data_IF_257438025751
#
_entry.id   IF_257438025751
#
_cell.length_a   1.000
_cell.length_b   1.000
_cell.length_c   1.000
_cell.angle_alpha   90.00
_cell.angle_beta   90.00
_cell.angle_gamma   90.00
#
_symmetry.space_group_name_H-M   'P 1'
#
loop_
_entity.id
_entity.type
_entity.pdbx_description
1 polymer ?
#
# COMPACT_ATOMS: atom_id res chain seq x y z
N UNK A 1 -22.76 -0.40 -8.83
CA UNK A 1 -23.28 -1.17 -8.86
C UNK A 1 -24.95 -1.43 -8.45
N UNK A 2 -25.44 -1.66 -7.32
CA UNK A 2 -26.40 -1.48 -6.94
C UNK A 2 -27.38 -0.47 -7.80
N UNK A 3 -27.24 0.28 -7.83
CA UNK A 3 -28.03 1.55 -8.78
C UNK A 3 -28.04 1.47 -10.57
N UNK A 4 -26.94 0.78 -10.28
CA UNK A 4 -27.19 -0.25 -12.06
C UNK A 4 -27.68 -1.33 -12.55
N UNK A 5 -28.56 -1.72 -11.30
CA UNK A 5 -29.62 -3.23 -11.37
C UNK A 5 -28.32 -4.49 -11.48
N UNK A 6 -27.01 -4.40 -11.55
CA UNK A 6 -26.15 -5.57 -11.78
C UNK A 6 -26.37 -6.22 -10.18
N UNK A 7 -27.13 -7.32 -10.45
CA UNK A 7 -26.90 -8.83 -9.47
C UNK A 7 -25.63 -9.53 -9.51
N UNK A 8 -25.07 -9.50 -8.59
CA UNK A 8 -23.46 -10.57 -8.49
C UNK A 8 -24.44 -11.51 -8.11
N UNK A 9 -24.42 -13.02 -9.32
CA UNK A 9 -24.94 -14.26 -8.66
C UNK A 9 -24.11 -15.05 -8.05
N UNK A 10 -24.97 -15.36 -6.30
CA UNK A 10 -24.32 -16.31 -5.44
C UNK A 10 -23.65 -17.60 -5.88
N UNK A 11 -24.63 -18.09 -7.16
CA UNK A 11 -24.27 -19.64 -7.48
C UNK A 11 -22.94 -19.64 -8.30
N UNK A 12 -22.40 -18.41 -9.13
CA UNK A 12 -21.29 -18.13 -9.96
C UNK A 12 -19.92 -19.28 -9.11
N UNK A 13 -19.75 -19.00 -7.93
CA UNK A 13 -18.79 -18.99 -6.61
C UNK A 13 -18.98 -21.06 -6.86
N UNK A 14 -19.96 -21.29 -6.70
CA UNK A 14 -20.37 -22.55 -6.69
C UNK A 14 -20.11 -23.79 -8.04
N UNK A 15 -20.50 -22.72 -9.11
CA UNK A 15 -20.44 -23.54 -10.39
C UNK A 15 -18.76 -23.71 -10.84
N UNK A 16 -17.89 -22.69 -10.82
CA UNK A 16 -17.20 -22.25 -10.90
C UNK A 16 -16.00 -23.30 -10.03
N UNK A 17 -15.86 -23.15 -8.65
CA UNK A 17 -15.11 -23.45 -7.88
C UNK A 17 -13.83 -24.77 -8.28
N UNK A 18 -14.72 -25.56 -9.16
CA UNK A 18 -14.43 -26.80 -8.89
C UNK A 18 -13.55 -27.11 -10.77
N UNK A 19 -13.45 -26.13 -11.44
CA UNK A 19 -12.15 -25.69 -12.57
C UNK A 19 -10.69 -26.06 -11.99
N UNK A 20 -10.56 -27.19 -11.32
CA UNK A 20 -9.18 -27.67 -11.51
C UNK A 20 -7.84 -27.30 -12.51
N UNK A 21 -7.64 -26.33 -13.01
CA UNK A 21 -6.41 -26.12 -13.63
C UNK A 21 -5.22 -27.12 -13.68
N UNK A 22 -5.05 -27.93 -14.28
CA UNK A 22 -3.94 -29.04 -14.03
C UNK A 22 -2.66 -28.27 -14.41
N UNK A 23 -2.17 -27.62 -13.32
CA UNK A 23 -1.09 -26.85 -13.66
C UNK A 23 0.24 -27.76 -13.61
N UNK A 24 -0.06 -28.44 -15.30
CA UNK A 24 1.26 -29.26 -15.22
C UNK A 24 2.40 -28.76 -16.37
N UNK A 25 4.06 -27.88 -15.37
CA UNK A 25 4.77 -27.35 -16.02
C UNK A 25 5.14 -28.73 -16.97
N UNK A 26 5.61 -29.55 -17.11
CA UNK A 26 5.83 -30.48 -17.47
C UNK A 26 5.94 -32.03 -17.32
N UNK A 27 5.72 -33.30 -18.00
CA UNK A 27 5.38 -34.67 -18.26
C UNK A 27 6.36 -35.50 -16.82
N UNK A 28 7.26 -34.96 -16.37
CA UNK A 28 8.14 -35.20 -16.05
C UNK A 28 7.42 -35.58 -14.05
N UNK A 29 6.60 -34.55 -14.16
CA UNK A 29 5.80 -34.13 -12.52
C UNK A 29 4.88 -35.24 -12.04
N UNK A 30 4.23 -35.61 -13.23
CA UNK A 30 3.31 -36.63 -12.75
C UNK A 30 3.77 -38.23 -11.96
N UNK A 31 5.52 -38.53 -11.59
CA UNK A 31 5.91 -39.59 -10.89
C UNK A 31 6.07 -39.09 -9.26
N UNK A 32 5.75 -38.24 -9.00
CA UNK A 32 5.84 -37.79 -7.52
C UNK A 32 4.32 -38.75 -6.77
N UNK A 33 4.67 -39.76 -6.32
CA UNK A 33 3.99 -40.16 -5.37
C UNK A 33 4.08 -39.99 -3.94
N UNK A 34 3.29 -38.59 -3.03
CA UNK A 34 3.70 -39.12 -1.98
C UNK A 34 2.85 -40.42 -1.25
N UNK A 35 3.56 -41.60 -0.86
CA UNK A 35 2.75 -42.59 0.01
C UNK A 35 2.82 -42.24 1.23
N UNK A 36 1.55 -41.46 1.75
CA UNK A 36 1.68 -41.08 3.24
C UNK A 36 0.47 -40.33 3.18
N UNK A 37 -0.75 -41.26 4.61
CA UNK A 37 -1.75 -41.04 4.80
C UNK A 37 -1.98 -39.77 5.26
N UNK A 38 -2.41 -38.34 4.47
CA UNK A 38 -2.54 -37.42 4.90
C UNK A 38 -4.81 -37.56 5.03
N UNK A 39 -4.99 -37.80 6.36
CA UNK A 39 -6.29 -37.69 6.85
C UNK A 39 -6.55 -36.39 6.29
N UNK A 40 -7.89 -36.22 4.81
CA UNK A 40 -8.57 -34.97 4.94
C UNK A 40 -9.14 -34.94 6.09
N UNK A 41 -8.11 -33.59 6.93
CA UNK A 41 -8.62 -32.41 7.95
C UNK A 41 -9.77 -32.29 7.26
N UNK A 42 -11.30 -32.28 7.49
CA UNK A 42 -12.00 -31.12 7.24
C UNK A 42 -11.69 -30.33 7.50
N UNK A 43 -11.57 -28.98 6.98
CA UNK A 43 -11.42 -27.88 7.03
C UNK A 43 -12.54 -27.63 7.60
N UNK A 44 -12.54 -27.42 8.91
CA UNK A 44 -13.68 -26.54 9.74
C UNK A 44 -13.60 -24.92 9.84
N UNK A 45 -13.93 -25.11 8.51
CA UNK A 45 -14.07 -23.32 8.07
C UNK A 45 -14.98 -22.64 9.02
N UNK A 46 -13.20 -21.98 9.96
CA UNK A 46 -13.88 -21.09 10.57
C UNK A 46 -14.37 -19.93 9.95
N UNK A 47 -15.76 -20.04 10.10
CA UNK A 47 -16.65 -19.10 9.68
C UNK A 47 -16.73 -17.60 10.12
N UNK A 48 -15.69 -17.09 9.78
CA UNK A 48 -14.86 -15.89 9.15
C UNK A 48 -15.66 -14.70 8.62
N UNK A 49 -17.08 -14.59 9.01
CA UNK A 49 -18.06 -14.17 8.17
C UNK A 49 -17.62 -12.58 9.14
N UNK A 50 -17.32 -11.62 8.12
CA UNK A 50 -17.80 -10.22 9.01
C UNK A 50 -18.74 -9.66 9.00
N UNK A 51 -20.21 -10.65 9.90
CA UNK A 51 -21.31 -10.46 9.94
C UNK A 51 -21.85 -9.84 9.09
N UNK A 52 -22.99 -10.46 8.24
CA UNK A 52 -24.26 -10.30 6.83
C UNK A 52 -24.80 -9.23 7.53
N UNK A 53 -24.64 -8.59 8.42
CA UNK A 53 -25.49 -7.15 8.97
C UNK A 53 -24.60 -6.30 8.80
N UNK A 54 -23.25 -6.20 8.26
CA UNK A 54 -22.33 -4.80 8.45
C UNK A 54 -22.68 -4.65 7.12
N UNK A 55 -22.45 -3.76 6.22
CA UNK A 55 -22.13 -3.01 4.79
C UNK A 55 -21.18 -3.68 4.25
N UNK A 56 -20.99 -4.48 3.57
CA UNK A 56 -19.71 -4.53 2.94
C UNK A 56 -18.53 -3.62 2.26
N UNK A 57 -18.06 -3.53 2.85
CA UNK A 57 -16.80 -2.15 2.63
C UNK A 57 -16.25 -2.45 0.92
N UNK A 58 -16.92 -1.47 0.02
CA UNK A 58 -16.64 -1.39 -1.27
C UNK A 58 -14.76 -1.19 -1.17
N UNK A 59 -14.20 -2.21 -0.74
CA UNK A 59 -12.61 -2.17 -0.99
C UNK A 59 -11.94 -2.19 -2.51
N UNK A 60 -12.98 -2.55 -3.67
CA UNK A 60 -12.30 -2.73 -4.88
C UNK A 60 -12.16 -1.75 -6.01
N UNK A 61 -13.31 -0.23 -5.39
CA UNK A 61 -13.08 0.41 -5.93
C UNK A 61 -13.10 1.93 -5.30
N UNK A 62 -13.27 2.44 -4.22
CA UNK A 62 -12.80 3.30 -3.43
C UNK A 62 -11.04 3.48 -3.25
N UNK A 63 -10.33 2.78 -3.54
CA UNK A 63 -8.75 2.47 -3.27
C UNK A 63 -7.37 3.21 -4.22
N UNK A 64 -8.51 3.54 -5.49
CA UNK A 64 -7.93 4.52 -6.93
C UNK A 64 -7.77 6.07 -6.32
N UNK A 65 -7.41 6.32 -5.79
CA UNK A 65 -6.58 7.93 -5.63
C UNK A 65 -6.08 8.47 -6.78
N UNK A 66 -6.60 7.65 -8.37
CA UNK A 66 -6.40 7.88 -9.44
C UNK A 66 -7.46 7.56 -10.19
N UNK A 67 -8.60 8.23 -10.05
CA UNK A 67 -9.77 7.98 -11.14
C UNK A 67 -9.60 8.98 -12.40
N UNK A 68 -8.43 8.68 -13.33
CA UNK A 68 -8.16 9.56 -14.41
C UNK A 68 -9.41 9.90 -15.35
N UNK A 69 -10.18 9.41 -15.30
CA UNK A 69 -11.58 9.63 -15.69
C UNK A 69 -11.85 10.72 -15.25
N UNK A 70 -12.52 10.91 -13.59
CA UNK A 70 -12.84 12.07 -13.19
C UNK A 70 -12.44 13.03 -13.28
N UNK A 71 -10.46 13.22 -12.80
CA UNK A 71 -9.72 14.27 -13.52
C UNK A 71 -10.49 15.19 -14.42
N UNK A 72 -10.79 14.41 -15.90
CA UNK A 72 -11.14 15.39 -16.95
C UNK A 72 -12.67 15.65 -16.47
N UNK A 73 -13.95 15.11 -15.90
CA UNK A 73 -15.27 15.66 -15.60
C UNK A 73 -15.19 16.37 -14.58
N UNK A 74 -14.19 16.97 -13.54
CA UNK A 74 -14.17 17.91 -12.36
C UNK A 74 -14.67 19.24 -12.32
N UNK A 75 -15.56 19.38 -12.06
CA UNK A 75 -16.45 20.61 -11.70
C UNK A 75 -15.37 21.69 -10.95
N UNK A 76 -14.23 21.36 -10.93
CA UNK A 76 -13.79 22.75 -10.79
C UNK A 76 -13.62 23.95 -11.36
N UNK A 77 -13.13 25.07 -10.34
CA UNK A 77 -12.92 26.51 -11.19
C UNK A 77 -11.76 26.64 -11.26
N UNK A 78 -11.67 26.13 -12.68
CA UNK A 78 -10.03 26.59 -13.31
C UNK A 78 -9.75 27.99 -13.52
N UNK A 79 -9.48 28.32 -12.24
CA UNK A 79 -8.88 29.79 -12.23
C UNK A 79 -7.08 29.32 -13.43
N UNK A 80 -7.30 30.37 -14.63
CA UNK A 80 -5.89 30.39 -15.50
C UNK A 80 -5.22 31.50 -14.23
N UNK A 81 -4.06 30.85 -14.26
CA UNK A 81 -2.69 31.84 -13.14
C UNK A 81 -2.97 33.34 -14.35
N UNK A 82 -3.06 34.10 -13.06
CA UNK A 82 -2.99 36.03 -13.67
C UNK A 82 -2.09 35.93 -15.05
N UNK A 83 -2.47 36.76 -16.15
CA UNK A 83 -1.74 36.85 -17.10
C UNK A 83 -0.32 36.72 -17.77
N UNK A 84 0.50 36.58 -17.71
CA UNK A 84 1.43 36.02 -18.18
C UNK A 84 2.03 35.29 -17.05
N UNK A 85 1.70 34.79 -16.06
CA UNK A 85 2.02 33.70 -15.00
C UNK A 85 1.78 32.14 -15.35
N UNK A 86 3.07 31.28 -15.19
CA UNK A 86 2.71 29.91 -15.06
C UNK A 86 2.73 29.08 -13.68
N UNK A 87 1.36 28.11 -13.60
CA UNK A 87 1.50 27.36 -12.35
C UNK A 87 2.74 26.93 -12.00
N UNK A 88 3.42 26.99 -10.42
CA UNK A 88 4.52 26.62 -9.90
C UNK A 88 3.64 24.90 -9.91
N UNK A 89 4.67 24.25 -10.15
CA UNK A 89 4.38 22.41 -9.93
C UNK A 89 4.76 22.54 -8.14
N UNK A 90 3.78 21.86 -8.03
CA UNK A 90 4.01 20.98 -6.83
C UNK A 90 5.41 20.85 -6.26
N UNK A 91 6.30 20.17 -7.00
CA UNK A 91 7.71 19.53 -6.62
C UNK A 91 8.47 20.76 -6.20
N UNK A 92 8.24 22.30 -6.92
CA UNK A 92 9.04 23.23 -7.37
C UNK A 92 9.12 24.13 -5.93
N UNK A 93 7.67 24.50 -5.83
CA UNK A 93 7.60 25.26 -4.52
C UNK A 93 7.66 24.19 -3.35
N UNK A 94 9.03 25.45 -2.68
CA UNK A 94 9.48 25.03 -1.34
C UNK A 94 7.90 25.35 -0.44
N UNK A 95 7.04 26.19 -0.27
CA UNK A 95 6.20 26.42 0.29
C UNK A 95 4.67 26.35 0.42
N UNK A 96 4.27 25.00 -0.54
CA UNK A 96 3.48 24.18 -1.79
C UNK A 96 2.13 23.96 -0.04
N UNK A 97 3.14 23.58 1.00
CA UNK A 97 2.02 22.75 2.28
C UNK A 97 1.68 23.98 2.82
N UNK A 98 2.20 25.03 3.65
CA UNK A 98 1.53 25.80 3.78
C UNK A 98 1.06 26.98 3.61
N UNK A 99 0.89 26.93 2.23
CA UNK A 99 0.22 27.35 1.36
C UNK A 99 -1.32 27.05 0.61
N UNK A 100 -1.08 25.66 0.73
CA UNK A 100 -2.17 24.54 0.40
C UNK A 100 -2.86 24.64 1.67
N UNK A 101 -2.44 24.63 3.16
CA UNK A 101 -3.76 24.62 3.93
C UNK A 101 -3.35 25.74 5.07
N UNK A 102 -3.57 26.37 4.75
CA UNK A 102 -3.74 27.68 5.84
C UNK A 102 -4.24 27.75 6.99
N UNK A 103 -5.35 27.00 6.99
CA UNK A 103 -5.80 26.53 8.23
C UNK A 103 -5.06 25.29 9.29
N UNK A 104 -3.59 25.01 8.62
CA UNK A 104 -2.55 24.01 9.61
C UNK A 104 -1.64 24.99 9.84
N UNK A 105 -1.12 25.58 8.88
CA UNK A 105 0.18 26.92 8.93
C UNK A 105 -0.03 27.90 9.04
N UNK A 106 -1.40 28.60 8.74
CA UNK A 106 -1.50 30.08 8.67
C UNK A 106 -0.72 30.99 8.25
N UNK A 107 -0.37 30.03 6.81
CA UNK A 107 0.10 30.86 5.70
C UNK A 107 1.84 31.00 6.19
N UNK A 108 2.16 30.92 7.63
CA UNK A 108 3.66 30.82 8.00
C UNK A 108 4.55 29.76 7.57
N UNK A 109 5.60 30.13 7.10
CA UNK A 109 7.03 29.46 6.33
C UNK A 109 7.35 28.96 7.88
N UNK A 110 7.79 27.28 7.68
CA UNK A 110 8.15 26.42 8.67
C UNK A 110 9.58 26.84 9.16
N UNK A 111 9.88 26.86 10.50
CA UNK A 111 11.56 27.87 10.86
C UNK A 111 12.54 26.18 10.83
N UNK A 112 12.87 26.07 9.94
CA UNK A 112 14.00 24.69 10.22
C UNK A 112 15.48 25.55 10.50
N UNK A 113 16.01 24.80 11.33
CA UNK A 113 17.37 25.03 12.08
C UNK A 113 18.24 25.12 11.11
N UNK A 114 18.99 25.92 10.69
CA UNK A 114 20.23 26.18 9.75
C UNK A 114 21.37 25.11 10.41
N UNK A 115 21.58 23.99 9.04
CA UNK A 115 22.90 23.38 9.16
C UNK A 115 22.08 22.15 9.20
N UNK A 116 21.18 22.01 9.08
CA UNK A 116 19.94 20.58 8.93
C UNK A 116 19.51 19.84 7.71
N UNK A 117 19.86 19.19 7.25
CA UNK A 117 19.64 18.24 6.25
C UNK A 117 18.45 17.58 6.45
N UNK A 118 17.15 18.32 6.10
CA UNK A 118 15.90 17.70 6.36
C UNK A 118 15.10 17.20 4.84
N UNK A 119 15.03 16.35 4.70
CA UNK A 119 13.82 15.51 3.64
C UNK A 119 13.15 15.66 4.10
N UNK A 120 11.75 15.69 3.03
CA UNK A 120 10.18 15.72 2.68
C UNK A 120 9.65 14.78 3.31
N UNK A 121 10.03 13.54 3.51
CA UNK A 121 9.86 12.49 3.86
C UNK A 121 9.67 12.68 5.98
N UNK A 122 11.10 13.04 6.04
CA UNK A 122 10.98 13.35 7.81
C UNK A 122 10.16 14.20 7.92
N UNK A 123 10.01 15.38 7.31
CA UNK A 123 9.19 16.41 7.94
C UNK A 123 7.68 15.93 7.79
N UNK A 124 7.05 14.60 6.85
CA UNK A 124 5.96 14.50 6.49
C UNK A 124 5.81 13.42 8.09
N UNK A 125 6.94 12.49 8.37
CA UNK A 125 6.34 11.94 8.92
C UNK A 125 6.62 12.23 10.58
N UNK A 126 7.33 13.33 10.63
CA UNK A 126 7.22 14.30 12.30
C UNK A 126 6.30 14.59 12.34
N UNK A 127 5.28 14.92 11.40
CA UNK A 127 3.58 16.07 10.99
C UNK A 127 3.00 14.91 11.66
N UNK A 128 2.64 13.99 11.05
CA UNK A 128 1.75 12.67 11.37
C UNK A 128 1.94 12.41 12.45
N UNK A 129 2.94 12.32 12.96
CA UNK A 129 3.68 11.51 14.72
C UNK A 129 3.03 13.10 15.74
N UNK A 130 2.80 14.55 15.23
CA UNK A 130 2.84 15.00 16.56
C UNK A 130 1.98 15.18 17.18
N UNK A 131 1.75 15.67 18.81
CA UNK A 131 0.40 15.40 19.80
C UNK A 131 -0.71 16.20 18.57
N UNK A 132 -0.15 17.05 17.68
CA UNK A 132 -1.23 17.74 17.23
C UNK A 132 -1.51 16.93 15.87
N UNK A 133 -3.17 17.13 16.05
CA UNK A 133 -4.07 16.25 14.40
C UNK A 133 -4.08 16.67 13.25
N UNK A 134 -4.35 18.16 13.21
CA UNK A 134 -4.09 18.72 12.44
C UNK A 134 -3.83 18.49 10.61
N UNK A 135 -2.47 17.76 10.89
CA UNK A 135 -1.24 17.56 10.12
C UNK A 135 -2.29 15.48 9.46
N UNK A 136 -2.87 15.33 10.22
CA UNK A 136 -3.60 13.52 10.11
C UNK A 136 -4.89 13.89 9.51
N UNK A 137 -5.21 14.79 9.31
CA UNK A 137 -6.67 14.96 8.13
C UNK A 137 -6.70 14.28 7.16
N UNK A 138 -7.25 13.34 6.43
CA UNK A 138 -7.55 12.26 5.27
C UNK A 138 -6.86 13.31 3.92
N UNK A 139 -6.94 14.95 4.10
CA UNK A 139 -6.81 15.39 2.76
C UNK A 139 -5.23 16.08 3.17
N UNK A 140 -4.99 16.25 4.12
CA UNK A 140 -3.47 16.80 4.17
C UNK A 140 -2.68 15.39 3.71
N UNK A 141 -2.86 14.18 4.34
CA UNK A 141 -2.60 12.94 4.40
C UNK A 141 -2.08 12.34 2.60
N UNK A 142 -3.66 12.55 2.13
CA UNK A 142 -3.57 12.47 0.62
C UNK A 142 -2.20 13.62 0.09
N UNK A 143 -2.57 14.61 -0.08
CA UNK A 143 -1.64 15.58 -0.32
C UNK A 143 0.03 15.39 -0.39
N UNK A 144 0.45 15.13 1.15
CA UNK A 144 1.37 14.34 1.90
C UNK A 144 2.22 13.27 0.91
N UNK A 145 0.71 12.23 1.14
CA UNK A 145 1.45 10.58 0.08
C UNK A 145 1.55 11.26 -1.40
N UNK A 146 0.76 12.24 -1.96
CA UNK A 146 0.88 12.29 -3.63
C UNK A 146 2.26 13.11 -3.81
N UNK A 147 2.63 14.21 -3.08
CA UNK A 147 3.85 15.18 -3.31
C UNK A 147 4.87 13.71 -2.94
N UNK A 148 5.05 13.12 -1.86
CA UNK A 148 5.89 11.89 -1.88
C UNK A 148 6.26 11.01 -3.05
N UNK A 149 4.98 10.39 -3.54
CA UNK A 149 5.15 9.63 -4.17
C UNK A 149 5.46 10.48 -5.70
N UNK A 150 5.02 11.91 -5.81
CA UNK A 150 5.80 12.28 -7.47
C UNK A 150 7.00 12.32 -7.13
N UNK A 151 7.70 13.25 -6.29
CA UNK A 151 9.40 13.28 -5.52
C UNK A 151 9.90 11.81 -6.12
N UNK A 152 9.66 11.19 -5.09
CA UNK A 152 9.89 9.52 -5.68
C UNK A 152 10.37 9.36 -7.37
N UNK A 153 9.09 9.48 -8.06
CA UNK A 153 9.34 9.28 -9.73
C UNK A 153 9.76 10.28 -9.82
N UNK A 154 10.32 11.77 -9.97
CA UNK A 154 11.11 12.24 -10.29
C UNK A 154 12.80 12.04 -9.80
N UNK A 155 12.81 11.70 -9.06
CA UNK A 155 14.48 11.13 -8.51
C UNK A 155 14.66 9.90 -9.12
N UNK A 156 13.78 8.64 -9.22
CA UNK A 156 13.85 7.47 -10.06
C UNK A 156 13.83 7.59 -11.74
N UNK A 157 12.99 8.56 -11.85
CA UNK A 157 13.06 9.24 -13.43
C UNK A 157 14.76 9.46 -13.59
N UNK A 158 14.82 10.68 -12.66
CA UNK A 158 16.44 11.18 -13.21
C UNK A 158 17.76 10.14 -13.01
N UNK A 159 17.83 8.85 -11.81
CA UNK A 159 18.26 8.04 -11.86
C UNK A 159 18.67 7.59 -13.32
N UNK A 160 17.31 6.97 -13.90
CA UNK A 160 16.99 5.75 -15.22
C UNK A 160 17.63 7.00 -16.21
N UNK A 161 17.02 8.09 -16.22
CA UNK A 161 17.66 8.32 -17.64
C UNK A 161 19.63 9.32 -17.69
N UNK A 162 20.04 8.92 -15.84
CA UNK A 162 21.22 8.88 -16.16
C UNK A 162 22.29 7.37 -16.42
N UNK A 163 21.63 6.99 -16.42
CA UNK A 163 22.32 5.26 -16.32
C UNK A 163 21.63 4.96 -17.80
N UNK A 164 20.57 5.44 -18.58
CA UNK A 164 20.55 5.35 -20.11
C UNK A 164 21.05 6.06 -20.91
N UNK A 165 22.43 7.32 -20.33
CA UNK A 165 23.26 8.12 -21.17
C UNK A 165 24.29 7.42 -22.04
N UNK A 166 24.16 5.89 -22.22
CA UNK A 166 25.03 5.35 -23.28
C UNK A 166 24.57 5.35 -24.78
N UNK A 167 23.50 6.33 -25.06
CA UNK A 167 22.97 6.75 -25.92
C UNK A 167 23.63 8.23 -26.73
N UNK A 168 24.66 8.58 -25.85
CA UNK A 168 25.15 9.93 -26.30
C UNK A 168 25.66 10.10 -27.63
N UNK A 169 26.11 8.94 -28.21
CA UNK A 169 26.99 8.81 -29.62
C UNK A 169 26.02 7.68 -30.75
N UNK A 170 25.04 7.72 -30.61
CA UNK A 170 24.01 6.99 -31.39
C UNK A 170 23.93 7.51 -33.04
N UNK A 171 24.35 7.11 -34.00
CA UNK A 171 24.59 7.79 -35.06
C UNK A 171 23.25 7.22 -36.08
N UNK A 172 23.11 7.79 -36.60
CA UNK A 172 21.90 7.82 -37.72
C UNK A 172 21.56 6.39 -38.41
N UNK A 173 22.97 5.45 -38.83
CA UNK A 173 22.92 4.11 -39.09
C UNK A 173 22.74 3.43 -37.99
N UNK A 174 22.30 3.52 -36.84
CA UNK A 174 22.22 2.93 -36.19
C UNK A 174 20.67 2.43 -35.58
N UNK A 175 20.16 4.08 -35.83
CA UNK A 175 18.93 4.04 -35.83
C UNK A 175 17.87 3.55 -36.89
N UNK A 176 18.97 3.70 -38.14
CA UNK A 176 18.10 2.80 -38.98
C UNK A 176 17.77 1.55 -39.13
N UNK A 177 18.71 0.71 -38.13
CA UNK A 177 18.92 -0.66 -38.09
C UNK A 177 18.13 -1.28 -37.06
N UNK A 178 16.51 -2.05 -37.24
CA UNK A 178 15.86 -2.38 -36.51
C UNK A 178 16.00 -3.21 -35.57
N UNK A 179 17.11 -4.28 -35.58
CA UNK A 179 17.60 -4.53 -34.40
C UNK A 179 18.21 -4.19 -33.30
N UNK A 180 19.12 -2.50 -33.40
CA UNK A 180 19.50 -1.86 -32.58
C UNK A 180 17.90 -1.31 -31.75
N UNK A 181 17.19 -0.57 -32.70
CA UNK A 181 15.75 -0.14 -31.99
C UNK A 181 15.36 -0.85 -31.12
N UNK A 182 15.50 -2.72 -31.87
CA UNK A 182 14.45 -3.19 -30.81
C UNK A 182 15.11 -3.35 -29.74
N UNK A 183 16.68 -3.70 -29.49
CA UNK A 183 17.61 -3.76 -28.21
C UNK A 183 16.76 -2.61 -27.46
N UNK A 184 17.08 -1.37 -27.70
CA UNK A 184 16.70 -0.05 -27.30
C UNK A 184 15.26 0.11 -26.72
N UNK A 185 14.41 -1.07 -26.89
CA UNK A 185 12.82 -1.03 -26.98
C UNK A 185 12.88 -1.83 -25.69
N UNK A 186 13.26 -2.87 -26.38
CA UNK A 186 13.45 -4.24 -24.74
C UNK A 186 14.26 -4.02 -23.97
N UNK A 187 14.96 -2.89 -23.78
CA UNK A 187 15.45 -2.34 -22.21
C UNK A 187 14.51 -1.83 -21.30
N UNK A 188 14.41 -2.49 -20.55
CA UNK A 188 13.29 -2.32 -19.59
C UNK A 188 13.66 -0.97 -18.25
N UNK A 189 14.80 -0.81 -18.54
CA UNK A 189 15.31 0.37 -17.76
C UNK A 189 14.80 1.38 -17.57
N UNK A 190 13.46 1.88 -19.12
CA UNK A 190 12.45 2.59 -19.16
C UNK A 190 11.42 2.14 -18.04
N UNK A 191 10.81 1.28 -17.73
CA UNK A 191 10.02 0.83 -16.72
C UNK A 191 10.52 0.53 -15.03
N UNK A 192 12.14 0.62 -15.24
CA UNK A 192 12.49 0.58 -13.79
C UNK A 192 11.83 1.78 -12.79
N UNK A 193 11.62 2.89 -13.19
CA UNK A 193 11.55 3.65 -12.41
C UNK A 193 10.17 3.73 -11.75
N UNK A 194 9.19 2.84 -12.27
CA UNK A 194 8.12 2.43 -12.03
C UNK A 194 7.87 1.57 -10.36
N UNK A 195 8.99 0.92 -10.14
CA UNK A 195 9.11 0.03 -9.44
C UNK A 195 8.82 0.33 -7.83
N UNK A 196 8.89 1.60 -7.48
CA UNK A 196 8.74 2.83 -6.57
C UNK A 196 7.14 2.78 -6.27
N UNK A 197 6.00 2.50 -7.10
CA UNK A 197 5.24 2.35 -6.96
C UNK A 197 4.62 0.76 -6.91
N UNK A 198 4.01 0.71 -5.74
CA UNK A 198 3.63 -0.32 -5.11
C UNK A 198 2.55 -1.11 -5.95
N UNK A 199 1.73 -0.31 -6.33
CA UNK A 199 0.43 -0.93 -7.89
C UNK A 199 1.11 -1.46 -9.06
N UNK A 200 2.41 -0.76 -9.17
CA UNK A 200 2.98 -1.10 -10.79
C UNK A 200 3.36 -2.69 -10.54
N UNK A 201 3.16 -3.06 -12.13
CA UNK A 201 3.56 -4.45 -12.54
C UNK A 201 5.06 -4.65 -12.06
N UNK A 202 5.99 -3.46 -12.35
CA UNK A 202 7.25 -3.56 -12.42
C UNK A 202 7.92 -3.36 -10.66
N UNK A 203 7.05 -3.46 -10.22
CA UNK A 203 7.18 -3.60 -8.28
C UNK A 203 6.54 -5.25 -8.06
N UNK A 204 5.35 -5.53 -8.21
CA UNK A 204 5.11 -6.88 -8.38
C UNK A 204 6.48 -7.89 -8.81
N UNK A 205 6.73 -7.33 -9.80
CA UNK A 205 7.61 -8.37 -10.79
C UNK A 205 9.18 -8.25 -10.14
N UNK A 206 9.81 -7.51 -9.69
CA UNK A 206 10.87 -6.91 -8.21
C UNK A 206 10.46 -8.11 -7.38
N UNK A 207 9.21 -8.06 -6.70
CA UNK A 207 8.95 -8.91 -5.46
C UNK A 207 9.14 -10.05 -5.62
N UNK A 208 8.26 -10.55 -6.79
CA UNK A 208 8.36 -11.97 -7.28
C UNK A 208 9.55 -12.75 -7.50
N UNK A 209 11.02 -11.54 -8.13
CA UNK A 209 12.03 -12.06 -8.20
C UNK A 209 12.66 -12.62 -6.92
N UNK A 210 12.63 -11.27 -6.01
CA UNK A 210 12.79 -11.41 -4.51
C UNK A 210 12.39 -12.73 -4.01
N UNK A 211 11.52 -13.56 -4.16
CA UNK A 211 10.74 -14.24 -3.52
C UNK A 211 11.12 -15.81 -4.16
N UNK A 212 10.95 -15.74 -5.48
CA UNK A 212 11.92 -16.84 -6.28
C UNK A 212 13.54 -17.03 -5.80
N UNK A 213 14.17 -15.97 -5.63
CA UNK A 213 15.46 -15.98 -5.58
C UNK A 213 15.47 -16.37 -3.99
N UNK A 214 14.58 -16.13 -3.12
CA UNK A 214 14.81 -16.75 -1.77
C UNK A 214 14.55 -18.52 -1.39
N UNK A 215 13.50 -18.76 -2.97
CA UNK A 215 13.26 -19.96 -2.62
C UNK A 215 14.28 -20.66 -3.46
N UNK A 216 14.93 -20.38 -4.13
CA UNK A 216 16.19 -20.84 -4.99
C UNK A 216 17.18 -21.43 -3.75
N UNK A 217 17.08 -20.36 -2.77
CA UNK A 217 18.51 -20.21 -1.79
C UNK A 217 18.33 -20.82 -0.52
N UNK A 218 17.23 -20.92 -0.47
CA UNK A 218 16.60 -21.34 1.04
C UNK A 218 15.38 -22.24 0.96
N UNK A 219 15.29 -22.85 -0.36
CA UNK A 219 14.34 -24.14 -0.36
C UNK A 219 12.65 -23.15 -0.73
N UNK A 220 11.68 -24.58 0.12
CA UNK A 220 10.39 -23.82 0.05
C UNK A 220 9.95 -23.74 1.02
N UNK A 221 9.02 -22.65 1.02
CA UNK A 221 8.52 -21.99 2.72
C UNK A 221 7.33 -22.72 3.02
N UNK A 222 7.86 -23.16 4.55
CA UNK A 222 7.13 -23.66 4.67
C UNK A 222 6.00 -23.32 5.31
N UNK A 223 5.91 -21.91 5.95
CA UNK A 223 4.74 -21.23 6.25
C UNK A 223 3.82 -19.80 5.83
N UNK A 224 2.73 -20.03 5.14
CA UNK A 224 2.39 -18.49 4.39
C UNK A 224 1.27 -18.25 5.32
N UNK A 225 1.59 -16.88 5.83
CA UNK A 225 0.83 -15.98 6.67
C UNK A 225 0.23 -14.82 5.70
N UNK A 226 -0.96 -14.86 5.80
CA UNK A 226 -1.84 -13.41 4.98
C UNK A 226 -2.45 -12.43 6.29
N UNK A 227 -2.02 -11.57 6.68
CA UNK A 227 -2.37 -10.25 7.68
C UNK A 227 -3.12 -9.27 7.03
N UNK A 228 -4.69 -9.21 7.74
CA UNK A 228 -5.77 -8.03 7.22
C UNK A 228 -5.44 -7.25 8.46
N UNK A 229 -5.90 -6.28 8.33
CA UNK A 229 -6.14 -5.15 9.70
C UNK A 229 -8.11 -5.30 9.73
N UNK A 230 -8.27 -5.40 10.80
CA UNK A 230 -9.23 -5.70 11.53
C UNK A 230 -10.07 -4.64 12.86
N UNK A 231 -9.93 -3.15 12.08
CA UNK A 231 -9.29 -2.19 13.36
C UNK A 231 -10.88 -1.74 13.91
N UNK A 232 -12.16 -2.32 12.64
CA UNK A 232 -13.36 -2.00 13.76
C UNK A 232 -13.57 -3.20 14.92
N UNK A 233 -12.60 -4.08 15.15
CA UNK A 233 -13.13 -5.21 16.38
C UNK A 233 -12.19 -4.90 17.48
N UNK A 234 -10.72 -4.19 17.08
CA UNK A 234 -9.70 -3.80 18.08
C UNK A 234 -10.43 -3.02 19.21
N UNK A 235 -11.01 -3.57 20.31
CA UNK A 235 -11.09 -2.23 21.36
C UNK A 235 -10.46 -2.10 21.79
N UNK A 236 -9.07 -2.20 22.20
CA UNK A 236 -7.71 -1.36 22.85
C UNK A 236 -7.66 -0.02 21.71
N UNK A 237 -7.74 -0.06 20.55
CA UNK A 237 -7.62 0.76 19.39
C UNK A 237 -8.97 1.75 19.22
N UNK A 238 -10.40 1.17 19.69
CA UNK A 238 -11.65 2.43 20.14
C UNK A 238 -11.37 3.39 21.18
N UNK A 239 -10.69 2.60 21.65
CA UNK A 239 -10.22 2.91 23.65
C UNK A 239 -9.59 4.19 22.76
N UNK A 240 -8.31 4.07 22.39
CA UNK A 240 -7.23 4.97 22.17
C UNK A 240 -7.97 6.11 21.07
N UNK A 241 -8.50 5.57 20.50
CA UNK A 241 -8.87 6.51 19.35
C UNK A 241 -10.32 7.93 19.99
N UNK A 242 -11.35 7.06 20.99
CA UNK A 242 -11.97 8.00 21.80
C UNK A 242 -11.40 9.23 22.70
N UNK A 243 -10.09 8.57 23.51
CA UNK A 243 -9.35 9.40 24.27
C UNK A 243 -8.74 10.18 23.78
N UNK A 244 -8.25 9.89 22.25
CA UNK A 244 -7.24 11.00 21.37
C UNK A 244 -8.70 11.69 20.53
N UNK A 245 -9.56 11.49 20.12
CA UNK A 245 -10.67 12.30 19.68
C UNK A 245 -11.60 13.42 20.48
N UNK A 246 -12.02 12.51 20.97
CA UNK A 246 -13.50 12.91 22.11
C UNK A 246 -12.65 13.30 23.71
N UNK A 247 -11.38 13.24 24.00
CA UNK A 247 -10.96 13.17 25.53
C UNK A 247 -11.72 12.36 26.53
N UNK A 248 -12.21 11.27 26.41
CA UNK A 248 -12.75 10.38 26.65
C UNK A 248 -12.26 8.96 27.10
N UNK A 249 -12.09 8.70 28.39
CA UNK A 249 -12.00 7.53 28.62
C UNK A 249 -12.71 6.39 29.00
N UNK A 250 -12.89 5.35 28.13
CA UNK A 250 -13.80 4.37 27.81
C UNK A 250 -13.30 3.28 28.65
N UNK A 251 -14.17 1.92 29.24
CA UNK A 251 -13.75 1.02 29.19
C UNK A 251 -13.12 0.19 28.16
N UNK A 252 -12.84 -0.87 28.24
CA UNK A 252 -12.82 -2.50 27.21
C UNK A 252 -14.25 -2.85 26.38
N UNK A 253 -15.05 -2.79 27.43
CA UNK A 253 -16.17 -3.59 27.35
C UNK A 253 -17.37 -2.21 26.82
N UNK A 254 -17.33 -1.06 27.55
CA UNK A 254 -17.79 0.38 26.27
C UNK A 254 -17.68 0.32 24.90
N UNK A 255 -16.28 0.12 24.66
CA UNK A 255 -15.66 0.39 23.68
C UNK A 255 -16.27 -1.01 22.42
N UNK A 256 -16.36 -2.23 23.09
CA UNK A 256 -17.00 -3.13 22.46
C UNK A 256 -18.41 -3.27 22.16
N UNK A 257 -19.10 -2.12 22.84
CA UNK A 257 -20.38 -2.04 22.88
C UNK A 257 -20.92 -0.61 22.17
N UNK A 258 -19.83 -0.17 21.07
CA UNK A 258 -19.76 0.74 20.45
C UNK A 258 -20.85 0.75 19.61
N UNK A 259 -21.67 1.98 18.97
CA UNK A 259 -22.19 1.18 17.62
C UNK A 259 -21.45 1.04 16.37
N UNK A 260 -21.43 0.54 14.91
CA UNK A 260 -20.35 0.40 14.04
C UNK A 260 -20.25 1.57 13.08
N UNK A 261 -21.39 2.24 13.48
CA UNK A 261 -21.20 3.70 12.59
C UNK A 261 -20.20 4.40 13.26
N UNK A 262 -19.90 4.48 14.91
CA UNK A 262 -19.44 5.35 15.56
C UNK A 262 -18.11 4.56 15.39
N UNK A 263 -17.96 3.31 15.27
CA UNK A 263 -16.46 2.89 15.23
C UNK A 263 -15.74 3.46 13.65
N UNK A 264 -16.58 3.46 12.90
CA UNK A 264 -16.10 3.55 11.46
C UNK A 264 -15.67 5.24 11.19
N UNK A 265 -16.60 6.22 12.19
CA UNK A 265 -16.55 7.79 12.65
C UNK A 265 -14.92 7.93 12.91
N UNK A 266 -14.46 7.27 13.85
CA UNK A 266 -13.60 6.86 14.63
C UNK A 266 -12.52 6.86 13.53
N UNK A 267 -12.39 5.62 13.29
CA UNK A 267 -11.09 5.36 12.27
C UNK A 267 -10.98 5.82 11.37
N UNK A 268 -11.99 6.71 10.58
CA UNK A 268 -12.12 7.27 9.64
C UNK A 268 -11.22 9.09 10.15
N UNK A 269 -11.60 9.31 11.24
CA UNK A 269 -10.88 10.79 11.80
C UNK A 269 -9.79 10.43 12.31
N UNK A 270 -9.15 9.36 12.53
CA UNK A 270 -7.90 9.55 12.68
C UNK A 270 -7.22 7.82 12.01
N UNK A 271 -7.06 8.25 10.79
CA UNK A 271 -6.52 6.94 10.20
C UNK A 271 -4.83 6.57 11.02
N UNK A 272 -4.12 7.56 10.83
CA UNK A 272 -2.88 7.71 11.19
C UNK A 272 -2.88 6.64 12.43
N UNK A 273 -3.27 6.88 13.30
CA UNK A 273 -3.32 6.15 14.39
C UNK A 273 -3.54 4.62 14.12
N UNK A 274 -4.74 4.21 13.77
CA UNK A 274 -5.20 3.16 12.97
C UNK A 274 -4.19 2.46 12.71
N UNK A 275 -3.15 2.88 11.43
CA UNK A 275 -2.39 2.40 10.82
C UNK A 275 -1.14 2.21 11.95
N UNK A 276 -0.37 3.22 12.65
CA UNK A 276 0.33 2.90 13.70
C UNK A 276 0.03 1.57 14.58
N UNK A 277 -0.96 1.25 15.28
CA UNK A 277 -1.53 0.50 15.58
C UNK A 277 -1.35 -0.69 14.98
N UNK A 278 -1.98 -0.61 13.80
CA UNK A 278 -1.74 -2.11 13.36
C UNK A 278 -0.17 -2.23 13.12
N UNK A 279 0.81 -1.35 12.72
CA UNK A 279 2.43 -1.17 12.59
C UNK A 279 2.67 -1.99 13.84
N UNK A 280 2.18 -1.88 14.99
CA UNK A 280 2.60 -2.42 16.21
C UNK A 280 2.57 -3.47 16.76
N UNK A 281 1.19 -4.12 16.54
CA UNK A 281 0.61 -5.62 16.35
C UNK A 281 1.21 -6.09 15.53
N UNK A 282 1.75 -5.87 14.05
CA UNK A 282 2.65 -6.61 13.45
C UNK A 282 4.14 -6.61 13.77
N UNK A 283 4.30 -6.13 14.11
CA UNK A 283 5.79 -6.23 15.11
C UNK A 283 5.81 -7.10 16.27
N UNK A 284 4.95 -6.91 17.40
CA UNK A 284 4.63 -8.12 18.49
C UNK A 284 4.29 -9.07 17.70
N UNK A 285 3.51 -9.45 16.64
CA UNK A 285 3.68 -10.84 16.11
C UNK A 285 5.05 -11.19 15.83
N UNK A 286 5.70 -10.60 15.29
CA UNK A 286 6.97 -10.99 14.70
C UNK A 286 8.13 -11.45 16.06
N UNK A 287 7.62 -10.26 17.18
CA UNK A 287 8.51 -10.25 18.26
C UNK A 287 8.61 -12.24 18.95
N UNK A 288 6.94 -12.68 18.67
CA UNK A 288 6.37 -13.83 18.83
C UNK A 288 6.73 -15.09 18.24
N UNK A 289 6.83 -15.19 17.25
CA UNK A 289 7.17 -16.02 16.48
C UNK A 289 8.59 -16.01 16.29
N UNK A 290 9.17 -15.28 16.43
CA UNK A 290 10.67 -15.40 16.43
C UNK A 290 11.33 -15.81 18.55
N UNK A 291 10.23 -15.71 18.82
CA UNK A 291 10.79 -15.63 20.48
C UNK A 291 11.80 -17.57 20.91
N UNK A 292 12.30 -17.78 20.86
CA UNK A 292 12.68 -19.04 21.40
C UNK A 292 11.54 -19.90 22.00
N UNK A 293 11.00 -19.35 23.18
CA UNK A 293 9.59 -19.71 23.69
C UNK A 293 8.01 -19.64 22.67
N UNK A 294 8.63 -19.04 21.97
CA UNK A 294 7.16 -18.95 20.95
C UNK A 294 6.56 -20.16 20.39
N UNK A 295 5.51 -20.08 19.65
CA UNK A 295 4.82 -21.15 19.46
C UNK A 295 5.07 -22.26 18.46
N UNK A 296 6.94 -22.06 17.85
CA UNK A 296 7.25 -23.19 17.02
C UNK A 296 7.97 -23.64 17.73
N UNK A 297 7.83 -23.83 18.94
CA UNK A 297 9.40 -24.58 20.27
C UNK A 297 9.15 -25.64 19.54
N UNK A 298 10.81 -25.84 19.11
CA UNK A 298 11.66 -26.94 18.66
C UNK A 298 12.08 -26.84 17.13
N UNK A 299 10.94 -25.77 16.65
CA UNK A 299 11.20 -25.53 15.19
C UNK A 299 11.44 -23.65 15.00
N UNK A 300 12.39 -22.98 15.53
CA UNK A 300 12.86 -21.79 15.23
C UNK A 300 12.77 -21.34 14.24
N UNK A 301 12.43 -19.90 13.78
CA UNK A 301 12.15 -19.02 12.52
C UNK A 301 13.68 -18.51 12.22
N UNK A 302 14.19 -19.15 11.26
CA UNK A 302 15.45 -19.01 10.56
C UNK A 302 15.45 -17.13 9.58
N UNK A 303 14.16 -18.11 8.70
CA UNK A 303 14.41 -16.84 7.64
C UNK A 303 12.91 -16.32 7.46
N UNK A 304 12.35 -14.99 7.07
CA UNK A 304 11.65 -14.45 6.77
C UNK A 304 11.12 -13.81 5.26
N UNK A 305 10.16 -14.11 4.93
CA UNK A 305 10.27 -12.55 3.49
C UNK A 305 8.82 -11.77 3.64
N UNK A 306 8.97 -10.82 4.11
CA UNK A 306 7.56 -9.77 4.14
C UNK A 306 7.44 -8.75 2.81
N UNK A 307 6.28 -9.06 2.46
CA UNK A 307 6.01 -7.85 1.31
C UNK A 307 4.99 -6.70 1.97
N UNK A 308 5.57 -5.75 2.16
CA UNK A 308 4.68 -4.27 2.46
C UNK A 308 4.73 -3.28 1.98
#
# INVERSE_FOLDING_TARGET
YKDEGIVISNDWIKEYSNEKENFIVKNEDKKFNPTGNTEEDSDHDDNWNESDDKPINPVTTETLLNDETEDQNDTGIKFAPGENNRPISVLMDLKVDELTFPKIYCGKQRKIKENVKLTYAKIAKSELRMFDRRCGRVSKLFFTYKKLQTRKFVDAISINLRKTKNTKNVTVTQMLNRDYINGLIHNDDAFAFLRFDRSSPAFWELKKEELMAMNRQLECATIFLTLSAAETQWSELLVILTKVLENKVITLEEAQNLSYEKRCELIRQDPVTCVRYFEHKLKCLWEILSAPCGPFQGYELVDKYVRT
#
